data_IF_286892787420
#
_entry.id   IF_286892787420
#
_cell.length_a   1.000
_cell.length_b   1.000
_cell.length_c   1.000
_cell.angle_alpha   90.00
_cell.angle_beta   90.00
_cell.angle_gamma   90.00
#
_symmetry.space_group_name_H-M   'P 1'
#
loop_
_entity.id
_entity.type
_entity.pdbx_description
1 polymer ?
#
# COMPACT_ATOMS: atom_id res chain seq x y z
N UNK A 1 3.54 15.95 22.33
CA UNK A 1 2.85 14.75 21.94
C UNK A 1 2.49 14.14 20.62
N UNK A 2 3.23 13.79 19.73
CA UNK A 2 3.08 12.92 18.99
C UNK A 2 4.34 12.42 18.04
N UNK A 3 4.82 11.14 18.22
CA UNK A 3 6.09 10.48 17.53
C UNK A 3 5.25 9.89 16.12
N UNK A 4 5.49 10.87 15.00
CA UNK A 4 4.53 9.39 13.95
C UNK A 4 5.68 8.37 13.19
N UNK A 5 6.90 8.47 13.53
CA UNK A 5 7.54 7.97 12.70
C UNK A 5 8.01 6.59 13.03
N UNK A 6 7.50 5.29 13.76
CA UNK A 6 7.78 4.64 14.24
C UNK A 6 6.86 3.74 13.52
N UNK A 7 6.61 3.89 12.15
CA UNK A 7 5.81 2.80 10.86
C UNK A 7 6.80 3.13 9.86
N UNK A 8 8.15 2.84 9.87
CA UNK A 8 8.82 2.88 8.78
C UNK A 8 8.20 1.66 8.04
N UNK A 9 7.41 1.66 7.26
CA UNK A 9 7.73 0.82 6.23
C UNK A 9 9.04 0.34 5.86
N UNK A 10 9.89 -0.65 5.98
CA UNK A 10 10.79 -1.24 5.40
C UNK A 10 11.04 -0.60 4.06
N UNK A 11 11.81 -0.24 3.69
CA UNK A 11 12.62 0.62 1.96
C UNK A 11 11.78 -0.25 0.63
N UNK A 12 11.64 -1.52 0.81
CA UNK A 12 10.70 -2.89 0.22
C UNK A 12 9.35 -2.04 0.09
N UNK A 13 8.82 -1.79 1.65
CA UNK A 13 7.42 -1.78 1.83
C UNK A 13 6.79 -0.41 1.46
N UNK A 14 8.41 0.39 1.47
CA UNK A 14 7.88 2.00 1.16
C UNK A 14 7.77 1.97 0.18
N UNK A 15 8.66 1.79 -1.20
CA UNK A 15 8.44 2.04 -2.13
C UNK A 15 7.49 1.54 -2.81
N UNK A 16 7.14 0.27 -2.33
CA UNK A 16 5.66 -0.44 -3.01
C UNK A 16 4.39 0.33 -3.07
N UNK A 17 4.64 0.92 -1.63
CA UNK A 17 3.75 1.96 -1.09
C UNK A 17 3.48 2.97 -1.85
N UNK A 18 4.37 3.41 -2.57
CA UNK A 18 4.09 5.18 -3.35
C UNK A 18 4.12 4.58 -5.03
N UNK A 19 4.33 3.45 -5.51
CA UNK A 19 4.17 2.17 -6.50
C UNK A 19 2.61 2.29 -6.53
N UNK A 20 2.06 1.76 -5.62
CA UNK A 20 0.67 1.29 -5.38
C UNK A 20 -0.24 2.28 -4.92
N UNK A 21 -0.18 3.51 -4.29
CA UNK A 21 -0.32 4.99 -5.08
C UNK A 21 -0.44 5.81 -5.52
N UNK A 22 0.60 5.43 -6.65
CA UNK A 22 0.43 5.75 -7.85
C UNK A 22 -0.83 4.99 -9.14
N UNK A 23 -0.52 3.76 -8.33
CA UNK A 23 -1.52 2.64 -9.25
C UNK A 23 -2.69 2.58 -8.91
N UNK A 24 -3.56 2.71 -7.86
CA UNK A 24 -4.89 2.78 -7.25
C UNK A 24 -5.54 4.08 -7.17
N UNK A 25 -6.43 4.38 -7.56
CA UNK A 25 -7.04 5.19 -7.51
C UNK A 25 -7.65 5.14 -6.09
N UNK A 26 -7.38 6.52 -5.38
CA UNK A 26 -8.65 6.05 -3.77
C UNK A 26 -9.84 5.93 -3.84
N UNK A 27 -10.65 6.46 -4.63
CA UNK A 27 -12.32 5.98 -4.68
C UNK A 27 -12.39 4.75 -5.80
N UNK A 28 -11.38 3.64 -6.02
CA UNK A 28 -11.27 2.59 -6.63
C UNK A 28 -10.63 1.24 -6.18
N UNK A 29 -10.87 0.53 -5.90
CA UNK A 29 -10.03 -1.21 -5.38
C UNK A 29 -9.04 -1.54 -6.51
N UNK A 30 -8.47 -1.52 -5.91
CA UNK A 30 -7.77 -3.05 -7.60
C UNK A 30 -7.73 -4.09 -6.91
N UNK A 31 -7.56 -5.10 -8.03
CA UNK A 31 -7.64 -6.68 -7.89
C UNK A 31 -6.13 -7.04 -7.75
N UNK A 32 -6.05 -7.82 -6.13
CA UNK A 32 -4.33 -8.37 -5.74
C UNK A 32 -3.78 -8.36 -6.81
N UNK A 33 -3.87 -9.33 -7.88
CA UNK A 33 -3.27 -9.78 -8.94
C UNK A 33 -2.33 -8.67 -9.79
N UNK A 34 -3.37 -7.99 -10.12
CA UNK A 34 -3.01 -6.23 -10.71
C UNK A 34 -2.07 -5.36 -9.65
N UNK A 35 -2.47 -5.31 -8.58
CA UNK A 35 -1.63 -4.76 -7.79
C UNK A 35 -0.10 -5.29 -7.64
N UNK A 36 0.21 -6.51 -7.89
CA UNK A 36 1.18 -7.18 -8.11
C UNK A 36 2.07 -6.77 -9.49
N UNK A 37 1.05 -7.24 -10.57
CA UNK A 37 1.60 -6.83 -11.70
C UNK A 37 2.27 -5.68 -11.69
N UNK A 38 1.62 -3.97 -11.23
CA UNK A 38 2.43 -3.04 -10.85
C UNK A 38 3.77 -3.30 -10.48
N UNK A 39 3.02 -4.00 -9.28
CA UNK A 39 5.10 -3.91 -8.35
C UNK A 39 6.14 -4.31 -9.40
N UNK A 40 5.44 -5.85 -10.36
CA UNK A 40 6.59 -6.26 -10.81
C UNK A 40 7.26 -5.44 -12.08
N UNK A 41 6.28 -4.92 -12.67
CA UNK A 41 6.45 -3.52 -13.66
C UNK A 41 7.47 -2.97 -12.94
N UNK A 42 7.42 -2.69 -11.94
CA UNK A 42 8.60 -1.67 -11.53
C UNK A 42 9.83 -2.12 -11.01
N UNK A 43 9.87 -3.50 -11.05
CA UNK A 43 11.08 -4.54 -11.04
C UNK A 43 11.44 -4.89 -9.82
N UNK A 44 10.00 -5.34 -8.65
CA UNK A 44 9.93 -6.41 -7.81
C UNK A 44 9.86 -7.92 -8.22
N UNK A 45 10.41 -8.87 -7.11
CA UNK A 45 10.25 -10.10 -7.69
C UNK A 45 8.34 -10.27 -7.45
N UNK A 46 8.02 -11.40 -7.45
CA UNK A 46 6.94 -12.22 -6.83
C UNK A 46 6.64 -12.51 -5.64
N UNK A 47 7.60 -12.66 -4.64
CA UNK A 47 7.88 -12.36 -3.22
C UNK A 47 8.13 -11.66 -2.67
N UNK A 48 8.63 -10.19 -3.40
CA UNK A 48 9.27 -9.12 -2.79
C UNK A 48 7.45 -8.25 -2.66
N UNK A 49 6.78 -8.41 -3.70
CA UNK A 49 5.38 -7.69 -3.64
C UNK A 49 4.66 -7.93 -3.15
N UNK A 50 4.30 -9.58 -2.94
CA UNK A 50 3.27 -10.49 -2.28
C UNK A 50 3.93 -9.93 -0.67
N UNK A 51 5.21 -9.96 -0.20
CA UNK A 51 5.85 -9.94 0.94
C UNK A 51 5.26 -8.30 1.42
N UNK A 52 5.84 -7.06 0.33
CA UNK A 52 5.25 -5.68 0.44
C UNK A 52 3.73 -5.81 0.83
N UNK A 53 2.87 -5.92 0.05
CA UNK A 53 1.18 -5.67 0.08
C UNK A 53 0.89 -6.18 1.38
N UNK A 54 1.28 -7.60 1.79
CA UNK A 54 0.80 -8.12 2.93
C UNK A 54 1.76 -7.57 3.95
N UNK A 55 2.64 -6.69 3.81
CA UNK A 55 3.14 -5.59 5.06
C UNK A 55 2.23 -4.87 5.09
N UNK A 56 1.81 -3.89 4.12
CA UNK A 56 1.18 -2.82 4.14
C UNK A 56 -0.59 -2.88 4.34
N UNK A 57 -1.11 -4.00 4.25
CA UNK A 57 -2.20 -4.91 5.08
C UNK A 57 -2.20 -4.97 6.55
N UNK A 58 -1.12 -5.78 6.80
CA UNK A 58 -0.79 -5.64 8.14
C UNK A 58 -0.86 -4.67 8.88
N UNK A 59 0.35 -3.52 8.73
CA UNK A 59 0.05 -1.92 8.69
C UNK A 59 -1.02 -0.83 8.64
N UNK A 60 -2.11 -2.02 8.38
CA UNK A 60 -3.31 -0.33 8.06
C UNK A 60 -2.94 0.34 6.73
N UNK A 61 -2.38 0.38 5.98
CA UNK A 61 -1.78 1.43 4.56
C UNK A 61 -2.89 0.49 3.50
N UNK A 62 -2.93 -0.61 3.26
CA UNK A 62 -3.94 -1.18 2.48
C UNK A 62 -4.93 -1.85 3.17
N UNK A 63 -6.40 -1.78 2.55
CA UNK A 63 -7.50 -2.58 3.09
C UNK A 63 -8.07 -3.41 1.80
N UNK A 64 -8.71 -4.58 2.73
CA UNK A 64 -9.26 -5.82 1.62
C UNK A 64 -10.82 -5.10 1.56
N UNK A 65 -11.74 -5.21 0.43
CA UNK A 65 -12.51 -5.28 0.50
C UNK A 65 -13.13 -5.66 -0.60
N UNK A 66 -13.96 -6.74 -0.45
CA UNK A 66 -14.96 -7.93 -1.62
C UNK A 66 -13.63 -8.17 -2.70
N UNK A 67 -12.62 -8.68 -1.89
CA UNK A 67 -11.03 -9.27 -2.79
C UNK A 67 -10.55 -8.09 -3.38
N UNK A 68 -10.71 -6.78 -3.48
CA UNK A 68 -10.04 -5.65 -3.91
C UNK A 68 -9.26 -4.84 -2.71
N UNK A 69 -8.11 -4.64 -2.97
CA UNK A 69 -6.70 -3.62 -2.39
C UNK A 69 -7.54 -2.29 -2.41
N UNK A 70 -7.45 -1.28 -1.50
CA UNK A 70 -7.97 -0.13 -1.33
C UNK A 70 -6.77 0.38 -0.52
N UNK A 71 -6.39 2.18 -1.37
CA UNK A 71 -5.16 2.51 -0.42
C UNK A 71 -6.03 2.85 1.03
N UNK A 72 -5.71 2.93 2.49
CA UNK A 72 -6.00 3.54 3.24
C UNK A 72 -5.52 5.19 3.33
N UNK A 73 -6.51 6.09 2.73
CA UNK A 73 -6.65 7.54 2.67
C UNK A 73 -6.24 7.67 4.44
N UNK A 74 -4.95 8.38 4.77
CA UNK A 74 -4.92 8.66 5.69
C UNK A 74 -5.63 10.01 5.95
N UNK A 75 -7.27 9.93 6.11
CA UNK A 75 -7.93 10.95 6.55
C UNK A 75 -6.82 12.39 7.25
N UNK A 76 -6.51 13.26 6.29
CA UNK A 76 -5.47 14.74 6.35
C UNK A 76 -5.97 14.94 7.49
N UNK A 77 -5.59 15.36 8.51
CA UNK A 77 -5.52 15.83 9.90
C UNK A 77 -6.72 16.40 9.97
N UNK A 78 -7.83 16.35 10.64
CA UNK A 78 -8.56 17.00 10.64
C UNK A 78 -7.95 18.22 11.61
N UNK A 79 -7.37 19.19 11.33
CA UNK A 79 -6.88 20.30 12.04
C UNK A 79 -7.36 21.22 11.30
N UNK A 80 -8.87 22.08 11.89
CA UNK A 80 -9.42 22.84 11.79
C UNK A 80 -8.86 24.25 11.63
#
# INVERSE_FOLDING_TARGET
MYNPTNRSLGPLSGDAYEILLTAIEPSEGIAPEKALGNLREEGFSDGDAEFAIERLLLRGYLYEVDGELFITERAGSSSE
#
